data_IF_337370461598
#
_entry.id   IF_337370461598
#
_cell.length_a   1.000
_cell.length_b   1.000
_cell.length_c   1.000
_cell.angle_alpha   90.00
_cell.angle_beta   90.00
_cell.angle_gamma   90.00
#
_symmetry.space_group_name_H-M   'P 1'
#
loop_
_entity.id
_entity.type
_entity.pdbx_description
1 polymer ?
#
# COMPACT_ATOMS: atom_id res chain seq x y z
N UNK A 1 5.88 25.21 -13.97
CA UNK A 1 5.07 25.47 -13.50
C UNK A 1 4.86 23.91 -12.82
N UNK A 2 4.10 23.68 -11.26
CA UNK A 2 4.74 22.86 -10.22
C UNK A 2 3.57 21.44 -11.15
N UNK A 3 4.31 20.00 -11.18
CA UNK A 3 3.71 19.10 -11.17
C UNK A 3 3.00 18.79 -9.94
N UNK A 4 1.60 19.04 -9.65
CA UNK A 4 1.32 18.30 -8.46
C UNK A 4 1.02 16.61 -9.13
N UNK A 5 1.85 15.83 -8.22
CA UNK A 5 1.23 14.34 -8.43
C UNK A 5 0.77 14.26 -6.99
N UNK A 6 -1.18 13.92 -7.51
CA UNK A 6 -2.19 13.78 -6.91
C UNK A 6 -1.90 11.64 -6.64
N UNK A 7 -1.85 11.17 -5.84
CA UNK A 7 -1.90 10.07 -5.63
C UNK A 7 -2.80 8.82 -6.38
N UNK A 8 -2.35 8.26 -7.62
CA UNK A 8 -2.87 7.59 -8.42
C UNK A 8 -3.45 5.98 -7.53
N UNK A 9 -4.63 5.60 -7.76
CA UNK A 9 -5.12 4.07 -7.54
C UNK A 9 -5.12 3.42 -8.65
N UNK A 10 -4.02 2.56 -8.98
CA UNK A 10 -4.02 1.56 -10.11
C UNK A 10 -5.19 0.06 -9.96
N UNK A 11 -5.85 -0.21 -10.92
CA UNK A 11 -6.75 -1.33 -10.48
C UNK A 11 -6.80 -2.27 -11.25
N UNK A 12 -6.66 -3.65 -10.61
CA UNK A 12 -6.85 -5.25 -11.98
C UNK A 12 -6.18 -6.37 -11.35
N UNK A 13 -5.71 -7.10 -12.01
CA UNK A 13 -4.40 -8.03 -11.68
C UNK A 13 -3.27 -8.18 -12.70
N UNK A 14 -2.47 -8.19 -11.34
CA UNK A 14 -0.79 -8.43 -11.55
C UNK A 14 -0.81 -6.96 -12.14
N UNK A 15 -1.15 -5.67 -12.17
CA UNK A 15 -1.21 -4.34 -11.93
C UNK A 15 0.24 -4.03 -11.36
N UNK A 16 1.01 -4.47 -10.78
CA UNK A 16 2.51 -4.05 -10.12
C UNK A 16 3.00 -5.12 -10.24
N UNK A 17 3.90 -4.87 -10.88
CA UNK A 17 5.07 -6.36 -11.12
C UNK A 17 5.93 -6.41 -9.08
N UNK A 18 6.01 -5.87 -8.63
CA UNK A 18 6.64 -5.91 -7.54
C UNK A 18 5.90 -6.83 -6.09
N UNK A 19 4.31 -6.71 -6.49
CA UNK A 19 3.23 -7.65 -5.72
C UNK A 19 3.42 -9.13 -6.23
N UNK A 20 3.65 -9.45 -7.27
CA UNK A 20 3.66 -10.68 -7.71
C UNK A 20 4.49 -12.21 -6.84
N UNK A 21 5.56 -11.65 -6.48
CA UNK A 21 6.42 -12.34 -5.41
C UNK A 21 6.43 -12.01 -3.91
N UNK A 22 5.98 -12.48 -3.24
CA UNK A 22 5.61 -12.34 -1.93
C UNK A 22 6.73 -13.27 -1.07
N UNK A 23 7.80 -12.89 -0.48
CA UNK A 23 8.22 -14.12 0.62
C UNK A 23 7.57 -13.89 1.91
N UNK A 24 7.71 -14.82 2.89
CA UNK A 24 7.63 -15.09 4.40
C UNK A 24 5.88 -14.82 4.44
N UNK A 25 5.39 -15.17 3.42
CA UNK A 25 3.82 -15.42 3.46
C UNK A 25 2.98 -15.62 2.12
N UNK A 26 2.25 -14.81 2.00
CA UNK A 26 1.26 -14.68 1.15
C UNK A 26 0.45 -13.71 0.97
N UNK A 27 -0.40 -13.18 -0.06
CA UNK A 27 -1.61 -12.97 -0.36
C UNK A 27 -3.05 -13.54 0.02
N UNK A 28 -3.67 -12.75 1.04
CA UNK A 28 -4.84 -13.62 1.32
C UNK A 28 -6.23 -13.71 0.31
N UNK A 29 -6.17 -12.60 -0.78
CA UNK A 29 -6.91 -13.07 -1.86
C UNK A 29 -6.32 -13.00 -3.30
N UNK A 30 -6.62 -13.96 -4.15
CA UNK A 30 -5.79 -13.73 -6.03
C UNK A 30 -6.46 -12.94 -6.51
N UNK A 31 -8.09 -12.19 -6.15
CA UNK A 31 -8.62 -11.54 -6.95
C UNK A 31 -7.63 -9.67 -7.52
N UNK A 32 -8.66 -9.47 -8.21
CA UNK A 32 -8.31 -7.79 -8.30
C UNK A 32 -8.01 -6.98 -7.23
N UNK A 33 -7.20 -6.55 -7.14
CA UNK A 33 -6.41 -5.42 -6.10
C UNK A 33 -6.55 -3.95 -6.91
N UNK A 34 -6.36 -2.71 -5.64
CA UNK A 34 -5.91 -2.06 -6.00
C UNK A 34 -4.34 -1.49 -5.46
N UNK A 35 -3.77 -0.99 -5.74
CA UNK A 35 -2.58 -0.55 -5.47
C UNK A 35 -2.30 1.22 -5.13
N UNK A 36 -2.19 1.65 -3.64
CA UNK A 36 -1.77 3.18 -3.73
C UNK A 36 -0.30 3.32 -3.72
N UNK A 37 -0.06 3.80 -4.37
CA UNK A 37 1.81 4.35 -4.40
C UNK A 37 1.94 5.67 -3.38
N UNK A 38 3.33 5.43 -3.61
CA UNK A 38 3.43 7.05 -2.75
C UNK A 38 2.80 7.37 -1.99
N UNK A 39 2.30 7.13 -0.62
CA UNK A 39 1.14 8.06 0.04
C UNK A 39 2.44 8.79 1.17
N UNK A 40 2.70 9.81 1.09
CA UNK A 40 3.43 10.43 1.62
C UNK A 40 2.34 11.95 2.24
N UNK A 41 2.47 12.21 3.46
CA UNK A 41 2.25 13.40 4.09
C UNK A 41 3.10 13.95 4.75
N UNK A 42 3.24 15.52 4.49
CA UNK A 42 4.17 16.44 5.08
C UNK A 42 4.23 15.94 6.66
N UNK A 43 3.37 15.40 7.29
CA UNK A 43 2.98 15.61 8.72
C UNK A 43 2.25 16.58 9.36
N UNK A 44 2.38 17.68 9.07
CA UNK A 44 1.48 18.76 9.33
C UNK A 44 0.28 18.60 9.21
N UNK A 45 -0.12 17.70 8.65
CA UNK A 45 -1.66 17.57 8.50
C UNK A 45 -2.21 16.13 8.82
N UNK A 46 -2.83 16.06 10.15
CA UNK A 46 -3.27 14.57 10.88
C UNK A 46 -4.23 14.18 9.79
N UNK A 47 -4.19 12.62 9.63
CA UNK A 47 -5.34 11.92 9.05
C UNK A 47 -5.28 11.81 7.72
N UNK A 48 -4.70 12.70 6.97
CA UNK A 48 -4.57 12.24 5.29
C UNK A 48 -4.07 11.37 4.96
N UNK A 49 -3.30 10.47 4.98
CA UNK A 49 -3.29 9.14 5.04
C UNK A 49 -3.66 8.47 5.19
N UNK A 50 -5.13 8.26 6.77
CA UNK A 50 -6.52 7.48 6.70
C UNK A 50 -7.41 7.16 6.05
N UNK A 51 -7.25 8.86 5.27
CA UNK A 51 -8.35 9.83 4.66
C UNK A 51 -8.06 9.06 3.20
N UNK A 52 -6.96 8.67 3.00
CA UNK A 52 -6.35 8.30 1.50
C UNK A 52 -6.85 6.85 1.45
N UNK A 53 -6.44 5.92 2.36
CA UNK A 53 -6.37 4.63 2.86
C UNK A 53 -7.98 4.58 2.19
N UNK A 54 -8.68 5.13 3.03
CA UNK A 54 -9.83 4.21 3.55
C UNK A 54 -10.76 5.05 2.16
N UNK A 55 -10.52 5.79 1.76
CA UNK A 55 -11.11 6.49 0.23
C UNK A 55 -10.78 5.62 -1.07
N UNK A 56 -9.54 4.86 -0.99
CA UNK A 56 -9.15 3.94 -2.12
C UNK A 56 -9.55 2.54 -1.92
N UNK A 57 -10.27 2.63 -0.50
CA UNK A 57 -10.45 1.13 0.15
C UNK A 57 -11.70 1.38 -0.76
N UNK A 58 -13.19 2.05 -0.64
CA UNK A 58 -13.86 2.07 -0.80
C UNK A 58 -14.37 2.12 -2.23
N UNK A 59 -13.48 2.64 -3.01
CA UNK A 59 -13.43 2.20 -3.99
C UNK A 59 -13.05 0.52 -4.97
N UNK A 60 -12.42 -0.19 -4.33
CA UNK A 60 -12.35 -1.20 -4.96
C UNK A 60 -12.54 -2.74 -4.06
N UNK A 61 -12.70 -2.23 -2.80
CA UNK A 61 -12.64 -3.47 -1.80
C UNK A 61 -11.55 -4.84 -1.67
N UNK A 62 -10.57 -3.72 -1.98
CA UNK A 62 -9.04 -4.96 -2.07
C UNK A 62 -8.16 -4.06 -2.34
N UNK A 63 -7.33 -3.87 -1.39
CA UNK A 63 -6.34 -3.36 -1.48
C UNK A 63 -4.87 -3.72 -0.89
N UNK A 64 -3.82 -3.46 -1.76
CA UNK A 64 -2.37 -3.54 -1.17
C UNK A 64 -2.01 -3.06 -1.22
N UNK A 65 -0.89 -2.42 0.02
CA UNK A 65 -0.02 -1.62 0.34
C UNK A 65 1.21 -2.53 0.53
N UNK A 66 1.92 -1.38 0.81
CA UNK A 66 3.35 -1.77 0.95
C UNK A 66 3.96 -0.72 1.94
N UNK A 67 5.35 -0.92 2.87
CA UNK A 67 5.98 0.25 3.52
C UNK A 67 7.53 -0.22 3.86
N UNK A 68 7.96 0.72 4.50
CA UNK A 68 9.75 0.37 4.92
C UNK A 68 9.81 0.16 6.27
N UNK A 69 10.08 -1.25 6.83
CA UNK A 69 10.33 -1.87 8.23
C UNK A 69 10.48 -0.54 9.03
N UNK A 70 11.00 0.39 8.71
CA UNK A 70 11.49 1.91 9.21
C UNK A 70 9.97 2.80 9.94
N UNK A 71 8.97 2.53 8.74
CA UNK A 71 8.27 3.41 8.86
C UNK A 71 7.15 2.77 9.54
N UNK A 72 7.27 2.70 11.12
CA UNK A 72 6.67 2.32 12.05
C UNK A 72 5.23 3.35 12.14
N UNK A 73 5.17 4.78 12.01
CA UNK A 73 3.97 5.74 11.86
C UNK A 73 3.09 4.78 10.50
N UNK A 74 3.38 4.33 9.48
CA UNK A 74 2.48 3.77 8.43
C UNK A 74 1.91 2.50 8.81
N UNK A 75 2.93 1.58 9.46
CA UNK A 75 2.53 0.37 9.95
C UNK A 75 1.55 0.19 10.92
N UNK A 76 1.72 1.22 11.76
CA UNK A 76 0.65 1.56 12.94
C UNK A 76 -0.69 1.80 12.12
N UNK A 77 -0.66 3.25 11.22
CA UNK A 77 -1.52 3.37 10.39
C UNK A 77 -2.46 1.88 9.66
N UNK A 78 -2.26 1.26 9.05
CA UNK A 78 -2.19 -0.04 8.52
C UNK A 78 -3.10 -1.27 9.37
N UNK A 79 -2.31 -1.49 10.75
CA UNK A 79 -3.02 -1.76 11.64
C UNK A 79 -4.49 -1.77 12.41
N UNK A 80 -4.36 -0.13 12.48
CA UNK A 80 -5.22 0.63 12.83
C UNK A 80 -6.70 0.60 12.01
N UNK A 81 -6.29 0.94 10.70
CA UNK A 81 -7.36 0.53 9.45
C UNK A 81 -7.70 -1.08 9.02
N UNK A 82 -7.10 -2.22 9.88
CA UNK A 82 -7.59 -3.49 9.55
C UNK A 82 -6.70 -4.79 8.61
N UNK A 83 -5.99 -3.83 8.25
CA UNK A 83 -4.48 -4.17 6.94
C UNK A 83 -4.14 -5.60 7.56
N UNK A 84 -3.60 -6.58 6.88
CA UNK A 84 -3.28 -7.46 7.53
C UNK A 84 -1.80 -7.86 6.96
N UNK A 85 -0.69 -7.71 7.32
CA UNK A 85 0.96 -7.96 7.05
C UNK A 85 0.72 -9.17 6.58
N UNK A 86 1.09 -9.71 5.23
CA UNK A 86 1.36 -10.74 4.23
C UNK A 86 2.26 -11.67 3.62
N UNK A 87 3.72 -11.02 4.27
CA UNK A 87 5.02 -11.19 3.72
C UNK A 87 6.12 -9.66 3.72
N UNK A 88 6.70 -9.81 2.93
CA UNK A 88 7.63 -9.51 2.09
C UNK A 88 7.88 -9.41 1.20
N UNK A 89 7.88 -8.24 -0.04
CA UNK A 89 8.03 -7.89 -1.16
C UNK A 89 9.69 -7.19 -1.56
N UNK A 90 9.75 -6.95 -3.07
CA UNK A 90 10.61 -6.14 -3.43
C UNK A 90 10.50 -5.34 -4.72
N UNK A 91 10.45 -4.26 -4.39
CA UNK A 91 10.16 -3.35 -4.94
C UNK A 91 11.80 -3.13 -6.01
N UNK A 92 11.15 -2.97 -7.33
CA UNK A 92 11.94 -3.09 -8.37
C UNK A 92 12.85 -1.71 -8.43
N UNK A 93 12.37 -0.35 -8.18
CA UNK A 93 13.37 0.81 -8.24
C UNK A 93 14.50 0.98 -7.20
N UNK A 94 14.13 -0.13 -6.19
CA UNK A 94 15.63 -0.01 -5.04
C UNK A 94 16.13 -1.58 -4.54
N UNK A 95 15.38 -2.37 -4.76
CA UNK A 95 15.11 -3.61 -4.41
C UNK A 95 15.35 -3.52 -2.91
N UNK A 96 14.99 -2.87 -2.21
CA UNK A 96 14.37 -2.57 -0.31
C UNK A 96 13.66 -3.03 0.06
N UNK A 97 13.96 -4.28 0.95
CA UNK A 97 12.64 -5.25 1.20
C UNK A 97 11.83 -4.00 1.60
N UNK A 98 9.98 -4.33 1.72
CA UNK A 98 8.72 -3.67 1.93
C UNK A 98 8.16 -4.88 2.60
N UNK A 99 7.34 -4.54 4.27
CA UNK A 99 6.41 -5.02 4.45
C UNK A 99 5.48 -4.89 3.61
N UNK A 100 4.50 -6.45 3.03
CA UNK A 100 3.24 -5.91 2.28
C UNK A 100 2.27 -6.12 3.16
N UNK A 101 1.12 -5.46 3.12
CA UNK A 101 -0.15 -5.72 3.25
C UNK A 101 -1.66 -5.66 2.44
N UNK A 102 -2.42 -6.22 3.34
CA UNK A 102 -3.60 -6.18 2.13
C UNK A 102 -4.70 -6.09 3.02
N UNK A 103 -6.09 -5.86 2.26
CA UNK A 103 -7.12 -5.53 3.18
C UNK A 103 -8.37 -5.99 2.28
N UNK A 104 -9.15 -6.55 2.32
CA UNK A 104 -10.47 -7.36 1.38
C UNK A 104 -11.61 -7.79 1.95
#
# INVERSE_FOLDING_TARGET
MRSRRYSSISRGVDIDPSYRLIENGAWGNPGEYGVVHRLAGSGNVRGVGEYCLNWAFAQCHHLRVDTHADNLPMQRLLGKLGFTQRGIIYVREDHDPRLAYDKF
#
